data_IF_614516170159
#
_entry.id   IF_614516170159
#
_cell.length_a   1.000
_cell.length_b   1.000
_cell.length_c   1.000
_cell.angle_alpha   90.00
_cell.angle_beta   90.00
_cell.angle_gamma   90.00
#
_symmetry.space_group_name_H-M   'P 1'
#
loop_
_entity.id
_entity.type
_entity.pdbx_description
1 polymer ?
#
# COMPACT_ATOMS: atom_id res chain seq x y z
N UNK A 1 13.01 2.92 30.94
CA UNK A 1 12.11 1.92 31.15
C UNK A 1 10.43 2.24 30.16
N UNK A 2 9.65 1.55 29.13
CA UNK A 2 8.46 2.57 28.47
C UNK A 2 7.21 3.03 29.20
N UNK A 3 6.62 3.25 29.30
CA UNK A 3 5.26 4.02 30.33
C UNK A 3 4.62 2.78 30.36
N UNK A 4 4.49 1.67 29.62
CA UNK A 4 4.05 0.52 29.63
C UNK A 4 3.93 0.14 30.88
N UNK A 5 5.46 0.04 31.11
CA UNK A 5 6.00 -1.39 32.64
C UNK A 5 5.81 -0.40 33.80
N UNK A 6 5.73 0.89 33.50
CA UNK A 6 5.23 1.61 34.56
C UNK A 6 3.54 1.28 35.51
N UNK A 7 3.01 1.36 34.28
CA UNK A 7 1.30 0.77 34.34
C UNK A 7 1.30 -0.68 34.72
N UNK A 8 2.21 -1.54 33.93
CA UNK A 8 1.92 -3.04 34.81
C UNK A 8 2.09 -3.03 36.08
N UNK A 9 3.16 -2.39 36.34
CA UNK A 9 3.85 -2.45 37.92
C UNK A 9 2.11 -1.68 39.01
N UNK A 10 1.64 -0.91 38.29
CA UNK A 10 0.61 -0.25 39.36
C UNK A 10 -0.76 -0.93 39.33
N UNK A 11 -0.80 -1.34 37.55
CA UNK A 11 -2.23 -2.11 38.12
C UNK A 11 -2.05 -3.53 38.89
N UNK A 12 -0.67 -3.99 38.92
CA UNK A 12 -0.26 -5.72 40.01
C UNK A 12 -0.48 -4.96 41.28
N UNK A 13 -0.06 -3.88 41.68
CA UNK A 13 -0.07 -3.47 42.83
C UNK A 13 -1.06 -2.87 43.46
N UNK A 14 -2.52 -2.36 42.58
CA UNK A 14 -3.73 -2.14 42.42
C UNK A 14 -4.27 -3.67 42.88
N UNK A 15 -4.10 -4.46 41.93
CA UNK A 15 -4.82 -5.88 42.43
C UNK A 15 -4.52 -6.25 43.69
N UNK A 16 -3.24 -6.65 43.82
CA UNK A 16 -2.45 -6.89 45.40
C UNK A 16 -3.07 -6.03 46.37
N UNK A 17 -3.38 -4.72 46.61
CA UNK A 17 -4.05 -3.93 47.61
C UNK A 17 -5.65 -4.26 47.24
N UNK A 18 -6.27 -4.34 46.72
CA UNK A 18 -7.85 -4.80 46.49
C UNK A 18 -7.77 -6.01 46.90
N UNK A 19 -6.96 -7.15 46.91
CA UNK A 19 -6.82 -8.44 47.45
C UNK A 19 -6.72 -8.38 49.05
N UNK A 20 -5.49 -7.82 49.29
CA UNK A 20 -5.25 -7.68 50.69
C UNK A 20 -6.52 -6.86 51.29
N UNK A 21 -7.24 -6.02 50.95
CA UNK A 21 -8.47 -5.05 51.65
C UNK A 21 -9.82 -6.42 51.36
N UNK A 22 -9.63 -6.85 50.73
CA UNK A 22 -10.70 -8.34 50.95
C UNK A 22 -10.69 -9.18 51.89
N UNK A 23 -9.37 -9.83 51.60
CA UNK A 23 -8.71 -10.74 53.16
C UNK A 23 -8.89 -9.90 54.43
N UNK A 24 -8.69 -8.89 54.18
CA UNK A 24 -8.97 -8.01 55.82
C UNK A 24 -10.32 -7.55 56.21
N UNK A 25 -11.14 -7.47 55.51
CA UNK A 25 -12.70 -7.74 55.51
C UNK A 25 -13.26 -8.96 55.91
N UNK A 26 -12.72 -10.23 55.54
CA UNK A 26 -13.27 -11.09 55.71
C UNK A 26 -12.74 -11.61 57.35
N UNK A 27 -11.97 -11.05 58.02
CA UNK A 27 -11.85 -11.62 59.44
C UNK A 27 -12.52 -10.76 60.61
N UNK A 28 -14.06 -10.74 60.80
CA UNK A 28 -14.56 -10.21 61.48
C UNK A 28 -14.20 -10.71 63.26
N UNK A 29 -14.54 -10.03 64.45
CA UNK A 29 -14.20 -10.79 65.67
C UNK A 29 -14.60 -11.60 66.17
N UNK A 30 -15.09 -12.86 65.13
CA UNK A 30 -15.62 -14.16 65.86
C UNK A 30 -15.16 -15.15 64.95
N UNK A 31 -14.11 -14.89 63.87
CA UNK A 31 -13.30 -15.83 63.44
C UNK A 31 -13.64 -16.62 62.24
N UNK A 32 -15.07 -17.30 62.09
CA UNK A 32 -15.71 -17.39 61.29
C UNK A 32 -16.34 -16.84 59.87
N UNK A 33 -15.68 -17.52 58.95
CA UNK A 33 -15.62 -16.83 57.40
C UNK A 33 -16.17 -17.89 56.65
N UNK A 34 -17.57 -17.54 56.39
CA UNK A 34 -18.09 -18.72 55.43
C UNK A 34 -17.53 -18.54 54.18
N UNK A 35 -16.72 -19.72 53.70
CA UNK A 35 -15.82 -19.65 52.57
C UNK A 35 -16.85 -19.10 51.24
N UNK A 36 -17.75 -20.19 51.28
CA UNK A 36 -18.28 -19.58 50.21
C UNK A 36 -18.59 -17.92 49.71
N UNK A 37 -18.68 -17.57 50.59
CA UNK A 37 -18.72 -15.46 50.75
C UNK A 37 -17.67 -15.13 50.16
N UNK A 38 -16.53 -15.63 50.23
CA UNK A 38 -15.01 -15.60 50.05
C UNK A 38 -15.00 -16.13 48.71
N UNK A 39 -14.90 -17.16 48.10
CA UNK A 39 -15.05 -17.57 46.84
C UNK A 39 -15.85 -16.50 45.07
N UNK A 40 -16.93 -15.98 46.53
CA UNK A 40 -18.04 -15.50 45.79
C UNK A 40 -17.18 -13.82 45.06
N UNK A 41 -16.74 -13.35 46.19
CA UNK A 41 -15.56 -12.31 46.41
C UNK A 41 -14.62 -12.61 45.05
N UNK A 42 -14.01 -13.47 45.40
CA UNK A 42 -12.88 -13.44 44.55
C UNK A 42 -12.86 -13.73 42.74
N UNK A 43 -14.23 -14.34 42.80
CA UNK A 43 -14.56 -14.69 41.82
C UNK A 43 -15.18 -13.30 41.00
N UNK A 44 -15.63 -12.27 41.72
CA UNK A 44 -16.10 -11.12 41.15
C UNK A 44 -14.90 -10.64 40.90
N UNK A 45 -13.75 -10.04 41.79
CA UNK A 45 -12.68 -9.64 41.66
C UNK A 45 -11.87 -10.53 40.03
N UNK A 46 -12.10 -11.71 40.17
CA UNK A 46 -11.19 -12.35 39.18
C UNK A 46 -11.75 -11.81 37.20
N UNK A 47 -13.17 -11.79 37.64
CA UNK A 47 -14.32 -10.78 36.73
C UNK A 47 -13.82 -9.80 36.34
N UNK A 48 -13.62 -8.81 37.41
CA UNK A 48 -13.28 -7.30 36.57
C UNK A 48 -11.70 -7.25 36.67
N UNK A 49 -11.22 -8.05 36.76
CA UNK A 49 -9.39 -8.52 36.58
C UNK A 49 -9.62 -8.81 35.01
N UNK A 50 -10.13 -9.96 34.56
CA UNK A 50 -10.27 -10.39 33.44
C UNK A 50 -11.06 -9.28 32.33
N UNK A 51 -11.72 -8.71 32.40
CA UNK A 51 -12.21 -7.01 31.69
C UNK A 51 -11.25 -6.28 31.96
N UNK A 52 -10.37 -6.01 32.91
CA UNK A 52 -9.62 -4.49 32.52
C UNK A 52 -8.75 -5.71 31.53
N UNK A 53 -8.09 -6.52 31.50
CA UNK A 53 -7.28 -6.79 30.76
C UNK A 53 -7.67 -7.44 29.00
N UNK A 54 -8.95 -7.48 29.33
CA UNK A 54 -9.36 -7.82 28.18
C UNK A 54 -9.57 -6.72 27.38
N UNK A 55 -10.01 -5.42 27.87
CA UNK A 55 -9.80 -3.96 27.78
C UNK A 55 -8.64 -3.26 27.29
N UNK A 56 -7.13 -3.95 27.46
CA UNK A 56 -5.92 -3.69 27.61
C UNK A 56 -5.43 -4.06 26.45
N UNK A 57 -6.00 -5.30 26.31
CA UNK A 57 -5.88 -6.17 25.25
C UNK A 57 -6.22 -5.75 23.74
N UNK A 58 -7.28 -5.25 23.65
CA UNK A 58 -8.32 -4.45 22.99
C UNK A 58 -7.62 -2.96 22.15
N UNK A 59 -7.42 -2.60 23.49
CA UNK A 59 -6.20 -1.21 22.91
C UNK A 59 -4.78 -1.60 22.29
N UNK A 60 -4.58 -2.44 22.80
CA UNK A 60 -2.90 -2.33 22.29
C UNK A 60 -3.46 -2.85 20.86
N UNK A 61 -4.45 -4.38 20.14
CA UNK A 61 -4.54 -4.94 18.97
C UNK A 61 -4.78 -3.90 18.52
N UNK A 62 -5.61 -3.11 18.66
CA UNK A 62 -6.15 -1.60 17.61
C UNK A 62 -4.88 -1.22 16.93
N UNK A 63 -3.91 -0.89 17.72
CA UNK A 63 -2.45 -0.40 17.34
C UNK A 63 -1.80 -1.48 16.35
N UNK A 64 -1.85 -2.61 16.50
CA UNK A 64 -1.05 -3.25 15.90
C UNK A 64 -1.64 -3.74 14.30
N UNK A 65 -3.31 -3.90 14.51
CA UNK A 65 -3.90 -4.06 13.18
C UNK A 65 -3.91 -2.56 12.56
N UNK A 66 -3.55 -1.54 12.84
CA UNK A 66 -3.04 -0.27 11.90
C UNK A 66 -2.34 -0.44 11.69
N UNK A 67 -0.89 -1.22 11.99
CA UNK A 67 0.57 -1.06 11.16
C UNK A 67 0.68 -2.12 10.39
N UNK A 68 0.22 -3.49 11.03
CA UNK A 68 -0.01 -4.35 9.62
C UNK A 68 -1.35 -4.05 8.32
N UNK A 69 -1.99 -3.27 8.85
CA UNK A 69 -3.63 -3.09 7.10
C UNK A 69 -2.25 -2.13 6.60
N UNK A 70 -1.47 -0.58 7.61
CA UNK A 70 -0.70 0.08 6.67
C UNK A 70 0.37 -0.74 6.18
N UNK A 71 1.08 -1.59 6.99
CA UNK A 71 2.32 -2.89 6.18
C UNK A 71 1.28 -3.47 4.86
N UNK A 72 0.16 -3.56 5.19
CA UNK A 72 -0.02 -4.53 3.84
C UNK A 72 -0.92 -3.99 2.98
N UNK A 73 -1.44 -2.39 2.92
CA UNK A 73 -1.23 -1.74 1.82
C UNK A 73 0.22 -1.00 1.35
N UNK A 74 0.47 -0.91 1.59
CA UNK A 74 1.96 -0.38 1.13
C UNK A 74 2.61 -1.26 0.56
N UNK A 75 2.65 -2.90 1.24
CA UNK A 75 3.23 -4.24 0.14
C UNK A 75 2.13 -4.16 -0.90
N UNK A 76 1.10 -3.99 -1.18
CA UNK A 76 0.22 -4.55 -2.43
C UNK A 76 0.63 -3.63 -2.94
N UNK A 77 0.84 -2.00 -2.97
CA UNK A 77 1.28 -1.26 -4.17
C UNK A 77 2.56 -1.63 -4.56
N UNK A 78 3.52 -1.56 -3.77
CA UNK A 78 4.37 -2.14 -3.92
C UNK A 78 4.79 -3.47 -5.16
N UNK A 79 3.87 -4.50 -4.64
CA UNK A 79 4.27 -6.21 -5.12
C UNK A 79 3.65 -5.45 -6.59
N UNK A 80 2.75 -4.46 -7.12
CA UNK A 80 2.20 -3.86 -8.51
C UNK A 80 3.77 -3.33 -8.78
N UNK A 81 4.32 -2.65 -8.15
CA UNK A 81 5.15 -1.67 -9.26
C UNK A 81 6.66 -2.69 -8.78
N UNK A 82 6.84 -3.95 -8.65
CA UNK A 82 7.72 -4.48 -8.79
C UNK A 82 7.69 -5.41 -9.93
N UNK A 83 6.87 -5.29 -10.61
CA UNK A 83 6.57 -6.42 -12.03
C UNK A 83 7.41 -4.84 -13.23
N UNK A 84 8.43 -5.07 -13.07
CA UNK A 84 9.35 -4.43 -14.08
C UNK A 84 9.60 -4.92 -15.41
N UNK A 85 9.04 -6.17 -15.71
CA UNK A 85 8.51 -7.05 -16.55
C UNK A 85 7.39 -6.18 -17.28
N UNK A 86 6.46 -6.31 -16.44
CA UNK A 86 5.30 -5.42 -17.08
C UNK A 86 5.87 -4.19 -18.28
N UNK A 87 6.29 -3.20 -17.63
CA UNK A 87 6.44 -2.05 -18.29
C UNK A 87 7.33 -2.07 -19.33
N UNK A 88 7.94 -3.37 -19.74
CA UNK A 88 8.86 -3.85 -21.16
C UNK A 88 8.56 -4.26 -21.92
N UNK A 89 7.14 -5.07 -21.32
CA UNK A 89 6.18 -5.88 -22.21
C UNK A 89 5.54 -5.17 -23.09
N UNK A 90 4.95 -3.99 -21.98
CA UNK A 90 3.98 -3.08 -22.50
C UNK A 90 4.48 -1.99 -23.39
N UNK A 91 5.82 -1.76 -23.27
CA UNK A 91 6.26 -0.91 -24.56
C UNK A 91 6.99 -1.15 -25.56
N UNK A 92 7.40 -2.76 -25.68
CA UNK A 92 7.35 -3.64 -26.52
C UNK A 92 6.06 -3.44 -27.40
N UNK A 93 5.54 -4.43 -27.11
CA UNK A 93 3.90 -4.72 -27.22
C UNK A 93 3.28 -2.99 -28.64
N UNK A 94 3.63 -2.00 -27.91
CA UNK A 94 3.02 -0.61 -28.20
C UNK A 94 4.01 -0.80 -29.44
N UNK A 95 5.23 -0.46 -29.21
CA UNK A 95 5.95 -0.61 -30.10
C UNK A 95 5.76 -1.13 -31.92
N UNK A 96 5.59 -2.95 -31.26
CA UNK A 96 5.65 -3.41 -32.12
C UNK A 96 4.28 -3.16 -33.13
N UNK A 97 2.97 -3.04 -32.31
CA UNK A 97 1.92 -3.02 -33.13
C UNK A 97 2.21 -1.59 -34.05
N UNK A 98 2.15 -0.59 -33.33
CA UNK A 98 2.88 0.87 -33.98
C UNK A 98 4.13 1.12 -34.94
N UNK A 99 4.97 -0.34 -35.24
CA UNK A 99 5.54 -0.90 -36.14
C UNK A 99 5.08 -1.39 -37.63
N UNK A 100 3.74 -2.28 -36.75
CA UNK A 100 2.78 -2.77 -37.95
C UNK A 100 2.14 -2.18 -38.35
N UNK A 101 1.45 -0.99 -38.13
CA UNK A 101 0.65 -0.23 -38.73
C UNK A 101 2.01 0.73 -39.52
N UNK A 102 3.04 1.12 -39.43
CA UNK A 102 3.86 1.59 -39.98
C UNK A 102 4.22 1.17 -41.25
N UNK A 103 4.22 -0.30 -41.85
CA UNK A 103 4.79 -1.01 -42.64
C UNK A 103 3.46 -1.83 -43.60
N UNK A 104 2.24 -1.70 -42.36
CA UNK A 104 0.84 -1.90 -43.56
C UNK A 104 0.76 -1.08 -44.81
N UNK A 105 0.78 -1.31 -45.86
CA UNK A 105 0.04 -0.41 -46.87
C UNK A 105 -0.98 0.59 -46.78
N UNK A 106 -1.68 0.21 -45.82
CA UNK A 106 -3.34 0.99 -45.31
C UNK A 106 -2.48 1.70 -44.54
N UNK A 107 -2.33 3.27 -44.75
CA UNK A 107 -2.43 4.41 -44.09
C UNK A 107 -3.83 4.79 -43.39
N UNK A 108 -4.77 4.15 -43.90
CA UNK A 108 -6.08 4.48 -43.86
C UNK A 108 -6.90 3.79 -42.71
N UNK A 109 -6.22 3.04 -41.84
CA UNK A 109 -6.06 2.65 -40.40
C UNK A 109 -6.07 3.65 -39.60
N UNK A 110 -7.23 3.79 -38.95
CA UNK A 110 -8.01 4.87 -38.20
C UNK A 110 -6.96 4.66 -36.52
N UNK A 111 -6.33 5.86 -36.50
CA UNK A 111 -5.66 5.63 -34.88
C UNK A 111 -6.56 5.06 -34.05
N UNK A 112 -7.80 5.26 -33.83
CA UNK A 112 -8.59 4.47 -32.98
C UNK A 112 -8.45 2.95 -32.92
N UNK A 113 -8.60 2.78 -34.11
CA UNK A 113 -8.11 1.07 -33.82
C UNK A 113 -7.12 0.62 -33.68
N UNK A 114 -6.11 1.13 -33.46
CA UNK A 114 -4.66 1.02 -32.83
C UNK A 114 -4.75 1.52 -31.32
N UNK A 115 -5.79 1.94 -30.99
CA UNK A 115 -5.94 2.12 -29.18
C UNK A 115 -6.96 1.14 -28.65
N UNK A 116 -7.56 0.00 -29.67
CA UNK A 116 -8.39 -0.63 -29.10
C UNK A 116 -7.24 -2.18 -28.72
N UNK A 117 -6.27 -1.99 -28.94
CA UNK A 117 -5.54 -3.39 -28.76
C UNK A 117 -4.97 -3.64 -27.05
N UNK A 118 -4.77 -4.96 -27.08
CA UNK A 118 -4.38 -5.42 -25.72
C UNK A 118 -3.17 -4.80 -24.81
N UNK A 119 -2.45 -4.19 -25.26
CA UNK A 119 -1.70 -3.36 -24.98
C UNK A 119 -1.81 -1.88 -24.11
N UNK A 120 -2.40 -1.76 -24.36
CA UNK A 120 -3.21 0.34 -23.97
C UNK A 120 -4.44 -0.26 -22.67
N UNK A 121 -4.99 -2.03 -23.12
CA UNK A 121 -5.96 -2.33 -22.23
C UNK A 121 -5.58 -2.98 -21.11
N UNK A 122 -4.29 -3.74 -21.35
CA UNK A 122 -3.65 -3.84 -20.23
C UNK A 122 -3.07 -3.03 -19.57
N UNK A 123 -2.39 -1.71 -19.58
CA UNK A 123 -2.11 -0.70 -19.12
C UNK A 123 -3.14 0.15 -18.77
N UNK A 124 -4.01 0.33 -18.84
CA UNK A 124 -5.62 0.92 -17.60
C UNK A 124 -5.77 0.07 -17.40
N UNK A 125 -5.85 -0.69 -17.25
CA UNK A 125 -6.65 -2.12 -16.13
C UNK A 125 -5.40 -1.81 -15.25
N UNK A 126 -4.22 -1.55 -15.23
CA UNK A 126 -2.96 -2.01 -14.63
C UNK A 126 -3.30 -0.92 -13.71
N UNK A 127 -2.95 0.57 -14.47
CA UNK A 127 -2.88 2.00 -14.28
C UNK A 127 -4.02 2.08 -13.18
N UNK A 128 -5.42 1.69 -13.40
CA UNK A 128 -6.67 1.60 -12.26
C UNK A 128 -6.42 0.93 -11.20
N UNK A 129 -5.76 -0.43 -11.29
CA UNK A 129 -5.45 -1.14 -10.29
C UNK A 129 -4.57 -0.33 -8.94
N UNK A 130 -3.30 0.24 -9.90
CA UNK A 130 -2.02 1.12 -9.07
C UNK A 130 -3.04 2.55 -8.23
N UNK A 131 -3.78 3.05 -9.23
CA UNK A 131 -4.39 3.78 -8.59
C UNK A 131 -5.50 3.81 -7.53
N UNK A 132 -6.46 2.68 -7.40
CA UNK A 132 -6.75 2.09 -6.34
C UNK A 132 -6.05 1.65 -5.07
N UNK A 133 -4.73 0.91 -5.32
CA UNK A 133 -3.78 0.74 -4.56
C UNK A 133 -3.64 2.09 -4.20
N UNK A 134 -3.20 3.02 -4.27
CA UNK A 134 -2.50 4.04 -4.31
C UNK A 134 -3.56 4.90 -3.27
N UNK A 135 -4.66 5.05 -3.66
CA UNK A 135 -5.89 5.84 -3.37
C UNK A 135 -6.62 5.23 -1.66
N UNK A 136 -6.35 3.99 -1.19
CA UNK A 136 -6.28 3.32 -0.21
C UNK A 136 -5.02 3.66 0.54
N UNK A 137 -4.15 3.60 0.27
CA UNK A 137 -2.68 3.67 0.87
C UNK A 137 -2.95 4.96 1.56
N UNK A 138 -2.76 6.14 0.53
CA UNK A 138 -2.82 7.46 0.98
C UNK A 138 -4.28 7.25 2.09
N UNK A 139 -5.43 6.82 2.52
CA UNK A 139 -6.44 7.33 3.26
C UNK A 139 -5.81 6.48 4.86
N UNK A 140 -4.86 6.00 4.93
CA UNK A 140 -3.84 5.37 5.95
C UNK A 140 -2.77 6.12 6.37
N UNK A 141 -1.96 6.49 5.39
CA UNK A 141 -0.62 7.48 5.37
C UNK A 141 -1.03 8.28 6.03
N UNK A 142 0.09 9.11 6.62
CA UNK A 142 -0.04 10.72 6.97
C UNK A 142 0.56 11.35 5.85
N UNK A 143 0.40 12.69 5.96
CA UNK A 143 1.07 13.45 4.83
C UNK A 143 2.23 13.36 4.41
N UNK A 144 3.32 13.26 5.94
CA UNK A 144 4.75 12.97 5.82
C UNK A 144 4.84 11.85 5.13
N UNK A 145 4.14 10.39 5.12
CA UNK A 145 4.99 9.43 4.94
C UNK A 145 4.14 9.41 3.19
N UNK A 146 3.17 10.43 2.72
CA UNK A 146 2.76 10.57 0.94
C UNK A 146 3.87 11.48 0.65
N UNK A 147 4.79 12.15 1.54
CA UNK A 147 5.26 13.21 0.75
C UNK A 147 6.70 12.48 0.10
N UNK A 148 7.25 11.62 0.64
CA UNK A 148 8.79 10.77 1.02
C UNK A 148 8.05 10.06 -0.74
N UNK A 149 7.09 9.88 -1.28
CA UNK A 149 6.87 9.64 -2.87
C UNK A 149 6.88 10.58 -3.73
N UNK A 150 8.50 10.43 -4.23
CA UNK A 150 8.46 11.39 -5.67
C UNK A 150 7.49 12.02 -6.97
N UNK A 151 6.82 10.57 -7.25
CA UNK A 151 5.89 9.93 -8.12
C UNK A 151 4.97 9.50 -7.66
N UNK A 152 3.96 10.06 -8.33
CA UNK A 152 2.24 9.63 -7.91
C UNK A 152 1.85 8.42 -9.10
N UNK A 153 1.07 7.79 -8.98
CA UNK A 153 0.62 6.61 -10.16
C UNK A 153 -0.27 7.72 -11.36
N UNK A 154 -0.78 8.75 -11.48
CA UNK A 154 -1.72 9.97 -11.94
C UNK A 154 -0.12 10.42 -12.68
N UNK A 155 0.73 10.83 -12.70
CA UNK A 155 2.06 11.25 -13.02
C UNK A 155 2.15 10.33 -14.18
N UNK A 156 2.37 9.40 -13.62
CA UNK A 156 2.84 7.94 -14.79
C UNK A 156 1.53 8.10 -15.44
N UNK A 157 0.51 7.49 -15.57
CA UNK A 157 -0.41 7.46 -16.56
C UNK A 157 -0.52 8.66 -17.28
N UNK A 158 -0.29 10.16 -16.82
CA UNK A 158 0.59 11.03 -17.52
C UNK A 158 1.46 11.28 -18.49
N UNK A 159 2.54 10.60 -17.88
CA UNK A 159 3.79 10.81 -19.03
C UNK A 159 3.64 9.28 -19.68
N UNK A 160 2.51 8.19 -19.40
CA UNK A 160 2.69 7.16 -20.47
C UNK A 160 1.89 7.71 -21.85
N UNK A 161 0.42 8.40 -21.39
CA UNK A 161 -0.22 8.75 -22.71
C UNK A 161 0.51 10.17 -23.73
N UNK A 162 1.11 11.03 -22.84
CA UNK A 162 2.33 12.07 -23.72
C UNK A 162 3.26 11.12 -24.53
N UNK A 163 3.59 10.52 -23.74
CA UNK A 163 4.48 9.41 -24.77
C UNK A 163 3.99 8.27 -25.59
N UNK A 164 2.37 7.87 -25.30
CA UNK A 164 2.31 7.32 -26.54
C UNK A 164 1.44 8.03 -27.73
N UNK A 165 0.89 9.28 -27.25
CA UNK A 165 0.41 10.58 -28.59
C UNK A 165 1.24 10.70 -29.31
N UNK A 166 2.91 11.12 -28.78
CA UNK A 166 3.86 11.33 -29.63
C UNK A 166 4.20 10.08 -30.44
N UNK A 167 4.35 8.95 -30.12
CA UNK A 167 4.18 7.86 -30.97
C UNK A 167 3.44 7.82 -32.10
N UNK A 168 2.40 7.92 -31.88
CA UNK A 168 1.06 8.07 -32.74
C UNK A 168 1.20 9.20 -33.79
N UNK A 169 1.82 10.21 -33.27
CA UNK A 169 2.14 11.30 -34.22
C UNK A 169 2.80 11.05 -35.24
N UNK A 170 4.28 10.56 -34.52
CA UNK A 170 5.46 9.83 -35.88
C UNK A 170 5.00 8.91 -36.66
N UNK A 171 3.82 8.27 -36.16
CA UNK A 171 3.29 6.61 -37.33
C UNK A 171 2.33 7.36 -38.13
N UNK A 172 1.43 8.31 -37.68
CA UNK A 172 -0.19 8.73 -38.75
C UNK A 172 0.16 9.89 -39.23
N UNK A 173 1.05 11.12 -38.31
CA UNK A 173 0.99 12.75 -38.60
C UNK A 173 2.48 13.03 -39.32
N UNK A 174 3.59 12.56 -38.98
CA UNK A 174 4.83 12.87 -39.11
C UNK A 174 4.63 12.99 -40.98
N UNK A 175 5.23 13.91 -41.71
CA UNK A 175 4.96 13.65 -42.84
C UNK A 175 6.58 13.50 -43.53
N UNK A 176 7.45 12.89 -42.58
CA UNK A 176 8.29 12.83 -42.96
C UNK A 176 8.64 11.64 -43.97
N UNK A 177 9.59 11.26 -44.40
CA UNK A 177 9.78 9.93 -44.92
C UNK A 177 9.28 9.00 -44.23
N UNK A 178 8.96 7.21 -44.65
CA UNK A 178 8.55 5.89 -43.97
C UNK A 178 10.42 5.85 -43.04
N UNK A 179 11.30 5.53 -43.50
CA UNK A 179 12.73 5.00 -42.72
C UNK A 179 12.91 6.57 -41.78
N UNK A 180 12.74 7.51 -42.08
CA UNK A 180 12.83 8.07 -40.75
C UNK A 180 11.75 8.70 -39.78
N UNK A 181 10.68 8.21 -39.56
CA UNK A 181 9.25 7.70 -38.91
C UNK A 181 9.70 6.49 -38.42
N UNK A 182 10.37 5.45 -38.83
CA UNK A 182 10.73 4.23 -38.06
C UNK A 182 11.51 4.72 -37.21
N UNK A 183 13.05 5.57 -37.73
CA UNK A 183 14.03 5.67 -36.65
C UNK A 183 13.61 6.42 -35.69
N UNK A 184 12.15 7.47 -36.00
CA UNK A 184 11.97 8.30 -34.77
C UNK A 184 11.16 7.35 -33.68
N UNK A 185 10.28 6.71 -34.60
CA UNK A 185 9.77 5.69 -33.49
C UNK A 185 10.35 4.97 -32.16
N UNK A 186 11.39 4.44 -33.35
CA UNK A 186 12.51 3.41 -32.15
C UNK A 186 12.81 4.03 -31.23
N UNK A 187 13.60 5.74 -31.52
CA UNK A 187 14.11 6.18 -30.41
C UNK A 187 13.04 7.02 -29.72
N UNK A 188 12.33 7.34 -29.76
CA UNK A 188 11.13 7.49 -28.78
C UNK A 188 10.47 6.45 -27.79
N UNK A 189 10.47 5.48 -28.76
CA UNK A 189 10.15 3.95 -27.29
C UNK A 189 11.41 3.97 -26.49
N UNK A 190 12.71 4.26 -27.00
CA UNK A 190 13.53 3.83 -26.30
C UNK A 190 13.81 4.72 -24.69
N UNK A 191 13.32 5.93 -25.27
CA UNK A 191 13.45 7.25 -24.36
C UNK A 191 12.25 7.07 -23.66
N UNK A 192 10.59 6.82 -23.85
CA UNK A 192 9.30 6.63 -22.82
C UNK A 192 9.69 5.50 -22.29
N UNK A 193 10.19 4.93 -22.38
CA UNK A 193 10.12 2.97 -21.96
C UNK A 193 11.44 3.61 -20.71
N UNK A 194 12.55 4.23 -20.72
CA UNK A 194 13.68 4.64 -20.07
C UNK A 194 12.24 5.63 -18.60
N UNK A 195 12.18 6.33 -19.41
CA UNK A 195 11.27 7.77 -18.63
C UNK A 195 10.14 7.13 -17.71
N UNK A 196 9.31 5.89 -18.08
CA UNK A 196 7.72 5.25 -17.52
C UNK A 196 9.12 4.54 -16.59
N UNK A 197 9.84 3.70 -16.76
CA UNK A 197 10.54 2.84 -16.03
C UNK A 197 11.44 3.61 -14.49
N UNK A 198 12.00 5.13 -15.06
CA UNK A 198 12.44 5.37 -13.87
C UNK A 198 11.37 5.70 -12.93
N UNK A 199 10.28 6.34 -13.17
CA UNK A 199 9.18 6.55 -12.66
C UNK A 199 8.48 5.44 -11.50
N UNK A 200 8.66 4.51 -12.84
CA UNK A 200 8.03 3.17 -11.79
C UNK A 200 9.00 2.71 -10.69
N UNK A 201 10.26 2.85 -10.96
CA UNK A 201 11.28 2.19 -9.83
C UNK A 201 11.32 3.73 -9.11
N UNK A 202 10.77 4.98 -8.88
CA UNK A 202 10.75 6.07 -7.65
C UNK A 202 9.55 5.45 -6.91
N UNK A 203 8.40 5.09 -7.60
CA UNK A 203 7.34 4.74 -6.78
C UNK A 203 7.52 3.53 -6.41
N UNK A 204 8.15 2.70 -6.39
CA UNK A 204 8.58 1.43 -6.08
C UNK A 204 9.71 1.53 -4.67
N UNK A 205 10.46 2.48 -5.08
CA UNK A 205 11.79 3.01 -4.14
C UNK A 205 10.83 3.70 -3.01
N UNK A 206 9.87 5.02 -3.07
CA UNK A 206 8.97 5.27 -1.88
C UNK A 206 8.31 4.28 -1.10
N UNK A 207 7.47 3.11 -1.76
CA UNK A 207 7.18 1.75 -0.98
C UNK A 207 8.13 1.53 -0.48
N UNK A 208 9.19 0.66 -0.75
CA UNK A 208 10.36 0.21 -0.20
C UNK A 208 10.55 1.03 1.26
N UNK A 209 11.11 2.27 0.98
CA UNK A 209 11.50 3.36 1.89
C UNK A 209 10.54 3.03 3.28
N UNK A 210 9.64 3.40 3.06
CA UNK A 210 8.10 3.54 3.97
C UNK A 210 7.94 2.13 4.54
N UNK A 211 8.16 1.05 4.01
CA UNK A 211 8.21 0.02 4.63
C UNK A 211 9.20 -0.64 5.24
N UNK A 212 10.60 -0.06 5.04
CA UNK A 212 12.06 -0.30 5.61
C UNK A 212 11.51 0.58 7.09
N UNK A 213 11.05 1.72 7.24
CA UNK A 213 10.65 2.49 8.63
C UNK A 213 9.76 1.78 9.41
N UNK A 214 8.59 0.85 8.93
CA UNK A 214 7.58 0.35 9.37
C UNK A 214 8.17 -1.24 10.21
N UNK A 215 9.35 -1.42 9.76
CA UNK A 215 10.08 -2.38 10.57
C UNK A 215 11.08 -2.42 11.54
N UNK A 216 11.54 -1.19 11.42
CA UNK A 216 12.73 -0.39 11.97
C UNK A 216 11.58 -0.24 13.64
#
# INVERSE_FOLDING_TARGET
>A
MSRTNSYLIFCYCCLLFCAGVVFSFIFTKTGEVSFITFLGALSSLATIGAALTAVYALNSWRTQFKHAEKYRMIKELRDMTSDSDFIRRFVISVRDQLMSSLYSESLEDDPSEVMKDFGMELWWQHSKSLNYAWNNMCEILSDEDISRFATRPSDLDDSVTEWFEKMIYIVFEDGSPRLRRHLNLVKETARGGKEITSQYKELETGARAIIKNLSA
#
